data_IF_364224991178
#
_entry.id   IF_364224991178
#
_cell.length_a   1.000
_cell.length_b   1.000
_cell.length_c   1.000
_cell.angle_alpha   90.00
_cell.angle_beta   90.00
_cell.angle_gamma   90.00
#
_symmetry.space_group_name_H-M   'P 1'
#
loop_
_entity.id
_entity.type
_entity.pdbx_description
1 polymer ?
#
# COMPACT_ATOMS: atom_id res chain seq x y z
N UNK A 1 -22.28 0.00 16.32
CA UNK A 1 -22.28 0.39 15.27
C UNK A 1 -21.89 -0.11 14.74
N UNK A 2 -21.69 -0.07 14.56
CA UNK A 2 -21.25 -0.67 13.49
C UNK A 2 -21.17 0.14 13.11
N UNK A 3 -20.41 -0.15 13.00
CA UNK A 3 -20.05 -0.06 11.68
C UNK A 3 -20.28 -0.37 10.90
N UNK A 4 -20.45 -1.00 10.90
CA UNK A 4 -21.28 -1.11 10.08
C UNK A 4 -20.41 -1.73 9.21
N UNK A 5 -20.09 -1.66 9.31
CA UNK A 5 -20.05 -2.13 8.13
C UNK A 5 -18.72 -2.71 7.83
N UNK A 6 -17.98 -1.76 7.43
CA UNK A 6 -16.94 -2.20 6.70
C UNK A 6 -15.56 -3.17 7.07
N UNK A 7 -15.57 -3.99 6.92
CA UNK A 7 -14.54 -4.59 7.36
C UNK A 7 -13.02 -4.46 6.57
N UNK A 8 -12.14 -4.40 7.35
CA UNK A 8 -10.32 -3.74 7.26
C UNK A 8 -10.22 -4.67 6.66
N UNK A 9 -9.84 -4.73 5.15
CA UNK A 9 -9.71 -6.20 4.14
C UNK A 9 -8.04 -6.22 4.70
N UNK A 10 -7.35 -5.97 5.21
CA UNK A 10 -5.93 -6.60 5.22
C UNK A 10 -5.86 -7.55 6.12
N UNK A 11 -5.05 -8.88 6.42
CA UNK A 11 -5.05 -9.41 7.52
C UNK A 11 -4.19 -9.23 8.80
N UNK A 12 -3.63 -8.08 8.45
CA UNK A 12 -2.52 -8.02 9.13
C UNK A 12 -3.40 -6.46 10.18
N UNK A 13 -3.03 -6.63 11.84
CA UNK A 13 -3.65 -5.52 12.26
C UNK A 13 -3.80 -4.21 11.29
N UNK A 14 -4.88 -3.13 11.90
CA UNK A 14 -4.90 -2.12 11.47
C UNK A 14 -3.96 -1.35 11.93
N UNK A 15 -3.02 -1.86 12.72
CA UNK A 15 -2.08 -0.02 13.05
C UNK A 15 -0.53 -0.74 13.00
N UNK A 16 -0.47 -1.85 11.56
CA UNK A 16 0.63 -2.56 11.49
C UNK A 16 1.39 -1.46 10.56
N UNK A 17 3.05 -1.03 10.69
CA UNK A 17 3.78 -0.51 10.34
C UNK A 17 4.08 -0.59 9.14
N UNK A 18 3.79 0.18 8.01
CA UNK A 18 3.91 0.15 6.67
C UNK A 18 4.66 1.18 5.89
N UNK A 19 5.22 0.96 5.19
CA UNK A 19 5.83 1.83 4.38
C UNK A 19 5.71 2.48 3.53
N UNK A 20 5.91 4.07 3.41
CA UNK A 20 5.08 5.16 2.15
C UNK A 20 6.37 5.68 1.85
N UNK A 21 5.70 6.93 0.65
CA UNK A 21 7.20 7.79 0.70
C UNK A 21 6.69 9.07 1.41
N UNK A 22 7.30 10.16 0.97
CA UNK A 22 7.05 11.88 1.25
C UNK A 22 5.97 12.38 0.18
N UNK A 23 6.41 11.59 -1.03
CA UNK A 23 4.95 12.19 -2.21
C UNK A 23 3.79 11.60 -1.91
N UNK A 24 3.63 10.33 -1.67
CA UNK A 24 2.25 10.04 -1.04
C UNK A 24 1.69 11.15 -0.10
N UNK A 25 2.42 11.08 0.78
CA UNK A 25 2.05 11.86 2.03
C UNK A 25 1.78 13.48 1.59
N UNK A 26 2.23 13.64 0.46
CA UNK A 26 1.98 15.25 -0.14
C UNK A 26 0.78 15.11 -0.92
N UNK A 27 0.20 13.69 -1.63
CA UNK A 27 -0.94 13.64 -2.55
C UNK A 27 -0.85 13.42 -3.70
N UNK A 28 0.41 12.66 -3.61
CA UNK A 28 0.91 11.92 -5.33
C UNK A 28 0.09 10.63 -4.87
N UNK A 29 -0.48 9.81 -5.93
CA UNK A 29 -1.13 8.78 -5.91
C UNK A 29 -0.52 7.11 -5.93
N UNK A 30 -0.67 6.48 -5.36
CA UNK A 30 -0.43 5.29 -4.99
C UNK A 30 -0.22 4.36 -6.34
N UNK A 31 0.79 4.13 -6.81
CA UNK A 31 1.01 3.93 -8.05
C UNK A 31 1.71 2.24 -7.84
N UNK A 32 2.56 2.00 -7.13
CA UNK A 32 3.33 0.70 -6.86
C UNK A 32 3.21 0.24 -5.56
N UNK A 33 2.91 -0.82 -4.90
CA UNK A 33 2.75 -1.82 -4.15
C UNK A 33 3.21 -2.81 -3.49
N UNK A 34 4.29 -3.39 -2.80
CA UNK A 34 5.00 -4.45 -2.65
C UNK A 34 4.91 -4.88 -1.48
N UNK A 35 4.93 -6.35 -1.04
CA UNK A 35 4.29 -7.01 -0.08
C UNK A 35 6.06 -7.97 0.13
N UNK A 36 6.99 -7.38 1.06
CA UNK A 36 8.41 -8.14 0.70
C UNK A 36 8.28 -9.58 1.06
N UNK A 37 9.15 -10.66 0.98
CA UNK A 37 9.16 -11.84 1.01
C UNK A 37 10.15 -12.04 2.33
N UNK A 38 11.23 -11.20 2.52
CA UNK A 38 11.64 -11.46 4.14
C UNK A 38 11.36 -11.02 5.18
N UNK A 39 10.30 -9.96 5.33
CA UNK A 39 9.51 -9.55 6.33
C UNK A 39 8.44 -9.30 6.25
N UNK A 40 7.89 -9.16 5.46
CA UNK A 40 6.03 -9.28 5.36
C UNK A 40 6.17 -8.09 5.77
N UNK A 41 6.62 -7.11 4.86
CA UNK A 41 6.32 -5.61 5.14
C UNK A 41 6.00 -5.11 4.06
N UNK A 42 4.79 -3.97 4.16
CA UNK A 42 4.21 -3.30 2.56
C UNK A 42 4.83 -2.50 2.58
N UNK A 43 4.91 -1.71 1.10
CA UNK A 43 5.13 -0.53 0.96
C UNK A 43 4.12 -0.06 -0.01
N UNK A 44 3.68 0.86 -0.20
CA UNK A 44 2.78 2.03 -1.14
C UNK A 44 3.44 3.09 -1.38
N UNK A 45 3.54 3.08 -2.59
CA UNK A 45 4.90 3.64 -3.35
C UNK A 45 3.87 4.21 -4.59
N UNK A 46 4.77 5.62 -4.89
CA UNK A 46 4.29 6.37 -6.16
C UNK A 46 4.69 6.17 -7.33
N UNK A 47 5.47 4.96 -7.49
CA UNK A 47 5.82 4.55 -8.20
C UNK A 47 7.35 5.31 -9.00
N UNK A 48 7.35 6.40 -8.90
CA UNK A 48 8.75 7.13 -9.05
C UNK A 48 9.68 7.23 -8.46
N UNK A 49 11.00 7.76 -8.78
CA UNK A 49 12.32 6.94 -8.06
C UNK A 49 12.19 8.01 -6.82
N UNK A 50 13.11 7.80 -5.71
CA UNK A 50 13.44 8.16 -4.64
C UNK A 50 14.55 7.71 -3.69
N UNK A 51 14.85 8.45 -2.79
CA UNK A 51 16.02 7.72 -1.74
C UNK A 51 15.14 7.44 -0.60
N UNK A 52 16.14 6.67 0.02
CA UNK A 52 15.40 5.85 1.30
C UNK A 52 14.98 7.73 2.23
N UNK A 53 15.58 8.42 2.41
CA UNK A 53 15.91 9.99 3.11
C UNK A 53 13.81 10.00 2.98
N UNK A 54 13.18 10.10 1.59
CA UNK A 54 12.20 10.12 1.18
C UNK A 54 10.80 9.28 1.67
N UNK A 55 11.64 7.71 2.46
CA UNK A 55 10.70 7.24 2.96
C UNK A 55 10.27 7.47 4.40
N UNK A 56 8.96 6.89 4.42
CA UNK A 56 7.95 7.24 5.82
C UNK A 56 7.38 5.81 6.23
N UNK A 57 7.04 6.01 8.03
CA UNK A 57 6.40 4.84 8.20
C UNK A 57 4.70 5.13 8.85
N UNK A 58 4.01 4.67 8.26
CA UNK A 58 2.61 5.04 8.68
C UNK A 58 1.83 3.92 9.43
N UNK A 59 0.90 4.29 9.69
CA UNK A 59 -0.25 2.90 9.98
C UNK A 59 -0.71 2.32 9.19
N UNK A 60 -1.15 0.82 8.50
CA UNK A 60 -1.96 0.05 7.18
C UNK A 60 -3.11 0.98 7.04
N UNK A 61 -3.97 1.10 8.66
CA UNK A 61 -5.16 1.79 7.95
C UNK A 61 -5.28 3.09 7.21
N UNK A 62 -4.05 3.71 8.11
CA UNK A 62 -3.81 5.07 7.16
C UNK A 62 -3.16 5.52 5.81
N UNK A 63 -2.40 4.04 4.89
CA UNK A 63 -2.73 3.93 3.66
C UNK A 63 -3.88 3.73 3.08
N UNK A 64 -4.85 2.69 3.61
CA UNK A 64 -5.80 2.00 3.39
C UNK A 64 -6.90 3.76 3.08
N UNK A 65 -6.90 4.95 4.39
CA UNK A 65 -7.63 5.54 4.01
C UNK A 65 -7.44 6.44 3.00
N UNK A 66 -5.90 6.85 2.43
CA UNK A 66 -5.41 7.47 1.48
C UNK A 66 -5.94 6.99 0.29
N UNK A 67 -6.36 5.94 -0.19
CA UNK A 67 -6.96 5.13 -1.21
C UNK A 67 -7.29 3.85 -1.04
N UNK A 68 -8.70 3.38 -1.00
CA UNK A 68 -9.75 2.39 -0.60
C UNK A 68 -9.08 1.42 -1.64
N UNK A 69 -8.72 1.33 -2.31
CA UNK A 69 -8.84 0.87 -4.00
C UNK A 69 -7.67 -0.35 -3.98
N UNK A 70 -6.89 0.49 -2.61
CA UNK A 70 -5.38 -0.83 -2.02
C UNK A 70 -6.15 -2.37 -1.30
N UNK A 71 -7.40 -1.87 -0.77
CA UNK A 71 -8.08 -3.41 -0.19
C UNK A 71 -8.33 -4.52 -1.59
N UNK A 72 -8.39 -4.09 -2.67
CA UNK A 72 -8.19 -5.50 -4.04
C UNK A 72 -6.95 -5.76 -3.62
N UNK A 73 -5.54 -5.40 -3.18
CA UNK A 73 -4.74 -5.98 -2.99
C UNK A 73 -4.23 -7.21 -2.03
N UNK A 74 -5.51 -6.95 -0.97
CA UNK A 74 -5.18 -7.18 0.53
C UNK A 74 -4.49 -8.79 0.65
N UNK A 75 -5.11 -9.48 -0.77
CA UNK A 75 -4.48 -10.70 -0.51
C UNK A 75 -3.09 -10.89 -1.11
N UNK A 76 -2.24 -10.22 -2.09
CA UNK A 76 -1.00 -9.99 -2.66
C UNK A 76 -0.02 -10.54 -1.77
N UNK A 77 0.63 -12.14 -2.30
CA UNK A 77 1.46 -12.41 -1.36
C UNK A 77 2.45 -12.16 -1.05
N UNK A 78 3.34 -12.56 -0.57
CA UNK A 78 4.36 -11.92 0.38
C UNK A 78 5.53 -12.48 -1.21
N UNK A 79 6.66 -11.65 -1.63
CA UNK A 79 7.34 -11.82 -2.72
C UNK A 79 6.70 -10.69 -3.83
N UNK A 80 5.06 -10.68 -3.79
CA UNK A 80 5.02 -10.06 -5.11
C UNK A 80 4.93 -8.28 -5.05
N UNK A 81 5.13 -7.70 -5.94
CA UNK A 81 3.97 -6.57 -6.79
C UNK A 81 2.90 -6.26 -7.73
N UNK A 82 2.61 -5.05 -7.10
CA UNK A 82 1.39 -4.35 -7.85
C UNK A 82 1.62 -3.36 -8.92
N UNK A 83 1.33 -2.87 -9.58
CA UNK A 83 2.08 -1.74 -10.12
C UNK A 83 0.79 -1.35 -11.11
N UNK A 84 0.67 0.36 -11.44
CA UNK A 84 -0.87 0.73 -12.28
C UNK A 84 -0.10 1.98 -12.87
N UNK A 85 -0.96 2.64 -13.69
CA UNK A 85 -0.84 3.62 -14.52
C UNK A 85 -1.38 4.83 -14.20
N UNK A 86 -1.90 4.74 -13.26
CA UNK A 86 -2.84 5.74 -12.99
C UNK A 86 -3.58 5.47 -11.93
N UNK A 87 -4.47 6.36 -11.03
CA UNK A 87 -4.86 6.10 -9.78
C UNK A 87 -6.44 4.96 -9.90
N UNK A 88 -6.61 5.39 -10.92
CA UNK A 88 -7.56 4.64 -11.22
C UNK A 88 -7.86 3.54 -12.25
N UNK A 89 -6.16 3.07 -12.57
CA UNK A 89 -5.87 2.15 -13.26
C UNK A 89 -6.07 0.81 -12.64
N UNK A 90 -6.06 -0.21 -13.47
CA UNK A 90 -5.76 -1.79 -13.05
C UNK A 90 -4.84 -2.46 -12.42
N UNK A 91 -4.31 -2.59 -11.43
CA UNK A 91 -3.43 -3.14 -11.32
C UNK A 91 -3.19 -3.98 -12.03
N UNK A 92 -1.50 -4.46 -12.28
CA UNK A 92 -0.78 -5.57 -12.50
C UNK A 92 0.29 -6.38 -11.81
N UNK A 93 0.18 -7.19 -11.28
CA UNK A 93 1.04 -8.25 -10.19
C UNK A 93 1.66 -8.66 -10.93
N UNK A 94 3.21 -8.66 -10.25
CA UNK A 94 4.12 -9.45 -10.55
C UNK A 94 5.06 -9.86 -9.57
N UNK A 95 5.73 -10.94 -10.14
CA UNK A 95 6.91 -11.47 -8.67
C UNK A 95 7.76 -10.27 -8.27
N UNK A 96 8.18 -10.09 -7.62
CA UNK A 96 9.11 -8.77 -6.83
C UNK A 96 10.52 -9.53 -6.84
#
# INVERSE_FOLDING_TARGET
>A
MRLLGRRFPFREAPDTAVITCCHVLAGAPILRVTHDEEDGMWQFLCGGEHDASEARVIALKEAYALDASLGKLAKLPCGCAAQRSSKTGKWKISAS
#
